data_IF_462041541872
#
_entry.id   IF_462041541872
#
_cell.length_a   1.000
_cell.length_b   1.000
_cell.length_c   1.000
_cell.angle_alpha   90.00
_cell.angle_beta   90.00
_cell.angle_gamma   90.00
#
_symmetry.space_group_name_H-M   'P 1'
#
loop_
_entity.id
_entity.type
_entity.pdbx_description
1 polymer ?
#
# COMPACT_ATOMS: atom_id res chain seq x y z
N UNK A 1 -23.35 -8.72 1.05
CA UNK A 1 -22.69 -7.63 0.94
C UNK A 1 -21.37 -7.74 0.80
N UNK A 2 -20.50 -7.10 -0.46
CA UNK A 2 -19.40 -6.83 -0.71
C UNK A 2 -18.16 -6.12 0.44
N UNK A 3 -17.43 -6.95 0.83
CA UNK A 3 -16.14 -6.05 2.08
C UNK A 3 -15.87 -4.82 0.84
N UNK A 4 -15.76 -4.05 1.79
CA UNK A 4 -15.57 -2.63 1.01
C UNK A 4 -14.12 -2.30 1.55
N UNK A 5 -13.05 -1.73 1.42
CA UNK A 5 -11.48 -1.73 1.77
C UNK A 5 -11.24 0.11 0.71
N UNK A 6 -11.07 0.99 2.06
CA UNK A 6 -10.87 2.21 1.00
C UNK A 6 -8.89 2.10 1.76
N UNK A 7 -8.80 2.25 0.58
CA UNK A 7 -6.83 2.42 0.36
C UNK A 7 -6.73 4.00 0.29
N UNK A 8 -5.78 4.76 1.56
CA UNK A 8 -5.54 5.63 1.47
C UNK A 8 -3.83 6.02 1.11
N UNK A 9 -3.57 6.01 -0.33
CA UNK A 9 -1.62 6.50 -0.37
C UNK A 9 -1.60 8.02 0.32
N UNK A 10 -0.33 8.06 0.46
CA UNK A 10 0.29 9.78 0.42
C UNK A 10 0.20 10.29 -0.54
N UNK A 11 0.16 9.55 -1.78
CA UNK A 11 0.36 9.95 -3.11
C UNK A 11 -0.61 9.68 -3.73
N UNK A 12 -1.84 10.14 -4.06
CA UNK A 12 -2.41 9.09 -4.95
C UNK A 12 -3.18 8.77 -6.85
N UNK A 13 -1.54 9.82 -7.02
CA UNK A 13 -1.92 10.03 -8.59
C UNK A 13 -1.28 9.01 -9.19
N UNK A 14 0.03 8.16 -8.49
CA UNK A 14 0.82 6.66 -9.25
C UNK A 14 0.73 5.86 -8.27
N UNK A 15 1.23 5.99 -7.11
CA UNK A 15 0.77 4.87 -6.25
C UNK A 15 -0.53 3.97 -5.69
N UNK A 16 -1.33 4.80 -6.39
CA UNK A 16 -2.96 3.94 -6.64
C UNK A 16 -3.01 2.43 -7.65
N UNK A 17 -1.82 2.77 -8.48
CA UNK A 17 -1.31 1.66 -9.86
C UNK A 17 -0.57 0.61 -8.91
N UNK A 18 -0.40 0.65 -7.65
CA UNK A 18 0.59 -0.51 -7.07
C UNK A 18 -0.12 -0.91 -6.03
N UNK A 19 -0.44 0.05 -5.40
CA UNK A 19 -1.50 -0.14 -3.55
C UNK A 19 -2.97 -1.37 -4.40
N UNK A 20 -3.53 -0.58 -4.87
CA UNK A 20 -4.47 -1.36 -5.37
C UNK A 20 -4.63 -2.66 -5.71
N UNK A 21 -3.61 -2.85 -6.61
CA UNK A 21 -3.80 -5.14 -6.66
C UNK A 21 -2.64 -5.67 -5.92
N UNK A 22 -2.20 -4.73 -5.27
CA UNK A 22 -1.19 -5.63 -4.21
C UNK A 22 -2.57 -5.76 -2.61
N UNK A 23 -3.20 -4.79 -2.42
CA UNK A 23 -4.43 -4.80 -1.41
C UNK A 23 -5.42 -5.57 -2.19
N UNK A 24 -5.54 -5.72 -3.11
CA UNK A 24 -6.70 -6.74 -3.92
C UNK A 24 -6.00 -8.22 -3.52
N UNK A 25 -4.70 -8.57 -3.83
CA UNK A 25 -3.95 -9.41 -3.47
C UNK A 25 -4.05 -10.41 -2.33
N UNK A 26 -3.49 -9.11 -1.32
CA UNK A 26 -3.85 -9.62 0.00
C UNK A 26 -4.85 -10.05 0.40
N UNK A 27 -6.01 -9.46 0.40
CA UNK A 27 -7.49 -9.81 0.39
C UNK A 27 -7.84 -10.90 -0.44
N UNK A 28 -7.36 -10.94 -1.40
CA UNK A 28 -7.62 -12.84 -1.53
C UNK A 28 -6.94 -13.53 -1.21
N UNK A 29 -5.77 -13.73 -0.51
CA UNK A 29 -4.66 -14.38 0.47
C UNK A 29 -5.43 -14.38 1.34
N UNK A 30 -6.56 -13.67 2.40
CA UNK A 30 -6.92 -14.27 3.95
C UNK A 30 -8.60 -14.09 3.35
N UNK A 31 -9.01 -14.69 1.78
CA UNK A 31 -9.89 -15.34 2.03
C UNK A 31 -11.30 -14.30 2.00
N UNK A 32 -10.95 -13.29 1.45
CA UNK A 32 -11.87 -11.90 0.86
C UNK A 32 -11.39 -11.46 -0.93
N UNK A 33 -11.74 -12.94 -1.81
CA UNK A 33 -10.94 -12.84 -3.54
C UNK A 33 -12.26 -11.16 -4.10
N UNK A 34 -13.27 -11.23 -3.54
CA UNK A 34 -14.51 -10.21 -4.03
C UNK A 34 -14.66 -9.14 -3.24
N UNK A 35 -13.65 -8.96 -2.57
CA UNK A 35 -13.80 -7.44 -1.47
C UNK A 35 -13.15 -6.21 -2.52
N UNK A 36 -14.17 -5.17 -2.50
CA UNK A 36 -14.06 -3.93 -3.20
C UNK A 36 -13.14 -2.88 -3.03
N UNK A 37 -11.96 -2.79 -3.52
CA UNK A 37 -10.76 -2.30 -3.37
C UNK A 37 -10.76 -0.84 -4.02
N UNK A 38 -10.88 0.34 -2.85
CA UNK A 38 -11.20 2.06 -3.69
C UNK A 38 -9.80 2.88 -3.34
N UNK A 39 -9.02 3.19 -3.94
CA UNK A 39 -7.95 4.00 -3.76
C UNK A 39 -8.84 5.50 -3.04
N UNK A 40 -8.48 6.15 -2.30
CA UNK A 40 -8.93 7.55 -2.29
C UNK A 40 -8.19 8.69 -2.99
N UNK A 41 -8.83 9.17 -3.42
CA UNK A 41 -8.78 10.56 -5.00
C UNK A 41 -9.13 11.52 -4.27
N UNK A 42 -10.17 11.81 -3.34
CA UNK A 42 -11.15 12.48 -2.84
C UNK A 42 -11.23 12.55 -1.85
N UNK A 43 -10.86 14.10 -1.12
CA UNK A 43 -10.09 14.65 -1.31
C UNK A 43 -8.46 14.26 -2.07
N UNK A 44 -7.84 15.17 -2.89
CA UNK A 44 -6.70 14.77 -3.11
C UNK A 44 -5.43 15.16 -2.23
N UNK A 45 -4.85 13.92 -1.64
CA UNK A 45 -3.78 13.95 -0.65
C UNK A 45 -2.40 14.76 -1.41
N UNK A 46 -1.67 15.47 -0.02
CA UNK A 46 -0.52 15.83 -0.73
C UNK A 46 0.77 16.13 0.78
N UNK A 47 0.61 14.74 0.15
CA UNK A 47 2.22 14.32 1.90
C UNK A 47 1.37 13.78 3.21
N UNK A 48 2.12 13.69 4.14
CA UNK A 48 1.49 12.66 5.18
C UNK A 48 1.35 13.40 6.21
N UNK A 49 1.51 14.72 6.20
CA UNK A 49 0.58 15.75 7.66
C UNK A 49 -0.97 16.08 6.81
N UNK A 50 -0.59 15.99 5.48
CA UNK A 50 -2.27 16.33 4.78
C UNK A 50 -3.16 14.89 5.05
N UNK A 51 -2.89 13.94 4.40
CA UNK A 51 -3.13 12.37 4.99
C UNK A 51 -3.89 11.85 6.67
N UNK A 52 -2.72 12.52 7.45
CA UNK A 52 -3.40 12.33 8.87
C UNK A 52 -4.38 13.53 9.07
N UNK A 53 -4.60 14.52 8.67
CA UNK A 53 -5.22 15.37 9.05
C UNK A 53 -6.86 15.13 8.19
N UNK A 54 -6.58 14.36 7.21
CA UNK A 54 -7.68 14.44 6.34
C UNK A 54 -8.59 12.61 7.21
N UNK A 55 -7.45 11.93 7.19
CA UNK A 55 -8.05 10.78 8.26
C UNK A 55 -8.65 11.01 9.74
N UNK A 56 -8.11 12.12 10.21
CA UNK A 56 -8.87 12.46 11.50
C UNK A 56 -9.71 13.28 11.56
N UNK A 57 -9.95 13.92 10.49
CA UNK A 57 -11.37 14.93 9.98
C UNK A 57 -12.57 14.35 9.09
N UNK A 58 -12.60 15.25 8.62
CA UNK A 58 -14.01 14.73 7.27
C UNK A 58 -14.01 12.72 6.71
N UNK A 59 -13.03 12.28 6.57
CA UNK A 59 -12.89 11.13 6.09
C UNK A 59 -14.06 10.38 6.77
N UNK A 60 -13.60 10.75 8.29
CA UNK A 60 -14.18 9.13 9.23
C UNK A 60 -15.89 9.85 8.24
N UNK A 61 -16.56 11.08 7.91
CA UNK A 61 -17.51 10.85 8.16
C UNK A 61 -18.28 10.76 6.78
N UNK A 62 -17.40 10.81 5.96
CA UNK A 62 -17.55 10.52 4.55
C UNK A 62 -17.08 8.90 3.49
N UNK A 63 -16.55 8.53 4.42
CA UNK A 63 -16.17 6.74 4.05
C UNK A 63 -16.46 6.26 5.45
N UNK A 64 -17.28 6.17 6.40
CA UNK A 64 -17.94 5.65 6.92
C UNK A 64 -18.20 4.05 6.80
N UNK A 65 -18.60 4.03 5.30
CA UNK A 65 -19.56 3.13 4.82
C UNK A 65 -18.24 1.80 4.67
N UNK A 66 -17.31 2.02 4.75
CA UNK A 66 -16.19 1.01 4.15
C UNK A 66 -15.59 0.44 5.42
N UNK A 67 -15.42 -0.91 5.20
CA UNK A 67 -15.63 -2.21 6.27
C UNK A 67 -14.12 -1.79 6.80
N UNK A 68 -13.44 -1.23 5.97
CA UNK A 68 -11.81 -1.72 6.72
C UNK A 68 -11.15 -0.12 5.65
N UNK A 69 -10.71 0.15 6.36
CA UNK A 69 -9.40 1.01 5.64
C UNK A 69 -7.88 0.87 6.12
N UNK A 70 -7.28 1.46 4.93
CA UNK A 70 -5.82 0.92 4.97
C UNK A 70 -4.79 2.40 4.73
N UNK A 71 -4.16 2.93 5.39
CA UNK A 71 -3.41 3.53 5.52
C UNK A 71 -1.83 3.21 4.87
N UNK A 72 -1.46 3.75 3.88
CA UNK A 72 -0.31 3.15 3.64
C UNK A 72 0.93 3.91 2.49
N UNK A 73 1.92 4.82 3.63
CA UNK A 73 2.45 5.88 3.73
C UNK A 73 3.59 5.53 3.19
N UNK A 74 4.47 6.41 3.11
CA UNK A 74 6.07 6.09 3.32
C UNK A 74 6.41 6.27 4.57
N UNK A 75 7.47 5.70 4.70
CA UNK A 75 7.73 5.33 5.84
C UNK A 75 9.00 6.58 6.61
N UNK A 76 9.71 7.35 5.13
CA UNK A 76 10.70 8.12 6.31
C UNK A 76 9.92 9.48 6.96
N UNK A 77 8.61 9.56 6.80
CA UNK A 77 7.89 10.40 7.35
C UNK A 77 6.86 10.05 8.64
N UNK A 78 6.71 8.80 8.52
CA UNK A 78 5.39 8.16 9.27
C UNK A 78 5.74 7.83 10.62
N UNK A 79 5.07 8.77 11.21
CA UNK A 79 5.13 8.51 13.31
C UNK A 79 3.62 8.76 13.52
N UNK A 80 3.67 8.50 14.57
CA UNK A 80 2.59 7.93 15.72
C UNK A 80 1.08 6.72 14.66
N UNK A 81 1.52 6.06 14.14
CA UNK A 81 0.63 4.94 13.38
C UNK A 81 0.04 4.55 13.85
N UNK A 82 0.56 3.70 15.14
CA UNK A 82 -0.74 3.12 16.22
C UNK A 82 -1.54 4.18 16.85
N UNK A 83 -0.98 5.27 17.58
CA UNK A 83 -1.96 5.95 17.95
C UNK A 83 -3.44 6.88 16.81
N UNK A 84 -3.15 6.93 15.76
CA UNK A 84 -3.89 7.36 14.83
C UNK A 84 -5.21 5.80 14.82
N UNK A 85 -4.74 4.56 14.57
CA UNK A 85 -5.55 3.67 14.24
C UNK A 85 -6.37 3.45 15.78
N UNK A 86 -5.57 3.71 17.17
CA UNK A 86 -6.51 3.71 18.56
C UNK A 86 -7.66 4.63 18.36
N UNK A 87 -7.51 6.20 18.11
CA UNK A 87 -8.10 7.41 17.47
C UNK A 87 -9.57 6.86 16.47
N UNK A 88 -9.32 6.44 15.72
CA UNK A 88 -9.94 6.22 14.85
C UNK A 88 -10.85 4.87 15.04
N UNK A 89 -10.53 3.80 15.79
CA UNK A 89 -10.88 2.51 16.04
C UNK A 89 -12.10 3.15 17.42
N UNK A 90 -11.89 4.65 18.61
CA UNK A 90 -12.55 5.08 18.87
C UNK A 90 -13.80 5.89 18.70
N UNK A 91 -13.35 6.03 17.34
CA UNK A 91 -14.73 6.72 15.90
C UNK A 91 -15.52 5.69 15.13
N UNK A 92 -15.35 4.48 15.92
CA UNK A 92 -16.25 3.02 14.82
C UNK A 92 -15.18 2.89 13.86
N UNK A 93 -14.23 3.02 13.22
CA UNK A 93 -13.80 3.12 12.18
C UNK A 93 -12.29 2.18 12.15
N UNK A 94 -12.19 0.73 11.33
CA UNK A 94 -11.08 -0.40 11.10
C UNK A 94 -10.49 0.51 10.43
N UNK A 95 -9.32 1.30 11.01
CA UNK A 95 -7.75 1.71 10.31
C UNK A 95 -6.80 0.41 10.91
N UNK A 96 -6.00 0.28 9.77
CA UNK A 96 -4.79 -0.19 9.72
C UNK A 96 -3.99 0.33 9.07
N UNK A 97 -2.66 0.74 9.93
CA UNK A 97 -1.27 1.48 9.02
C UNK A 97 -0.46 0.75 8.49
N UNK A 98 0.05 0.67 7.51
CA UNK A 98 1.54 0.29 7.05
C UNK A 98 2.61 1.18 6.26
N UNK A 99 3.56 1.25 6.75
CA UNK A 99 4.29 2.11 6.15
C UNK A 99 5.05 1.53 5.27
N UNK A 100 5.66 1.77 4.41
CA UNK A 100 6.51 1.33 3.05
C UNK A 100 7.79 1.73 3.26
N UNK A 101 8.98 0.74 3.79
CA UNK A 101 10.00 1.45 4.08
C UNK A 101 11.38 0.61 2.80
N UNK A 102 11.22 1.98 2.00
CA UNK A 102 11.47 3.31 2.19
C UNK A 102 10.20 3.88 1.73
N UNK A 103 10.11 3.10 0.59
CA UNK A 103 8.92 3.84 0.05
C UNK A 103 7.91 2.89 -0.74
N UNK A 104 6.73 3.13 -1.38
CA UNK A 104 5.44 2.38 -1.78
C UNK A 104 6.10 1.62 -2.92
N UNK A 105 7.29 2.15 -3.87
CA UNK A 105 7.95 1.77 -4.74
C UNK A 105 8.91 0.73 -4.55
N UNK A 106 9.20 0.37 -3.16
CA UNK A 106 10.51 -0.90 -2.62
C UNK A 106 9.05 -1.89 -2.79
N UNK A 107 7.95 -1.87 -2.61
CA UNK A 107 6.82 -3.21 -2.67
C UNK A 107 7.30 -3.70 -4.22
N UNK A 108 6.97 -2.51 -5.40
CA UNK A 108 6.68 -3.33 -6.29
C UNK A 108 8.03 -3.66 -7.08
N UNK A 109 9.36 -3.37 -7.17
CA UNK A 109 10.75 -3.48 -7.04
C UNK A 109 11.07 -5.04 -6.37
N UNK A 110 10.68 -5.17 -5.17
CA UNK A 110 10.88 -6.37 -4.80
C UNK A 110 10.55 -7.62 -5.58
N UNK A 111 9.79 -7.82 -6.50
CA UNK A 111 9.75 -8.78 -7.87
C UNK A 111 11.29 -8.78 -9.04
N UNK A 112 11.85 -7.49 -8.65
CA UNK A 112 12.88 -7.44 -9.84
C UNK A 112 14.05 -7.34 -9.22
N UNK A 113 14.17 -7.90 -7.98
CA UNK A 113 15.76 -7.67 -7.07
C UNK A 113 17.10 -7.68 -7.64
N UNK A 114 17.33 -8.89 -9.13
CA UNK A 114 17.79 -9.00 -9.83
C UNK A 114 18.39 -8.09 -11.70
N UNK A 115 17.50 -7.06 -10.91
CA UNK A 115 17.79 -6.23 -12.33
C UNK A 115 17.79 -5.06 -11.96
N UNK A 116 18.12 -4.97 -10.70
CA UNK A 116 18.32 -3.29 -10.55
C UNK A 116 19.71 -3.00 -10.14
N UNK A 117 20.41 -3.57 -10.30
CA UNK A 117 21.95 -3.37 -9.81
C UNK A 117 22.61 -2.82 -8.62
N UNK A 118 21.59 -2.62 -7.51
CA UNK A 118 21.63 -2.63 -6.25
C UNK A 118 21.43 -4.08 -5.36
N UNK A 119 21.58 -4.03 -4.45
CA UNK A 119 21.68 -5.20 -3.35
C UNK A 119 20.31 -4.55 -2.58
N UNK A 120 19.63 -5.52 -2.58
CA UNK A 120 17.82 -5.44 -1.36
C UNK A 120 18.10 -4.55 -0.20
N UNK A 121 19.04 -5.14 0.53
CA UNK A 121 19.48 -3.74 1.68
C UNK A 121 19.44 -2.47 1.37
N UNK A 122 20.28 -2.45 0.25
CA UNK A 122 20.83 -0.84 -0.07
C UNK A 122 19.13 -0.49 -1.02
N UNK A 123 18.58 -1.24 -1.41
CA UNK A 123 17.09 -0.31 -1.75
C UNK A 123 16.15 -0.23 -0.45
N UNK A 124 16.26 -1.13 0.50
CA UNK A 124 15.49 -1.02 1.47
C UNK A 124 16.03 0.35 2.30
N UNK A 125 17.10 0.87 2.10
CA UNK A 125 17.51 2.16 2.98
C UNK A 125 17.83 3.16 1.91
N UNK A 126 17.45 2.97 1.07
CA UNK A 126 18.06 4.19 -0.12
C UNK A 126 17.11 5.73 0.49
N UNK A 127 17.81 6.52 0.45
CA UNK A 127 16.95 7.73 0.82
C UNK A 127 16.21 8.31 -0.07
N UNK A 128 16.23 8.24 -1.41
CA UNK A 128 15.88 8.63 -2.77
C UNK A 128 15.42 7.50 -3.64
N UNK A 129 15.25 6.55 -3.23
CA UNK A 129 14.82 5.44 -4.00
C UNK A 129 13.84 5.64 -5.10
N UNK A 130 13.32 6.26 -5.15
CA UNK A 130 12.01 6.63 -6.43
C UNK A 130 12.54 7.32 -7.68
N UNK A 131 13.87 8.06 -7.20
CA UNK A 131 14.51 8.99 -8.08
C UNK A 131 15.88 8.05 -8.71
N UNK A 132 16.27 7.37 -8.28
CA UNK A 132 17.74 7.16 -8.31
C UNK A 132 17.55 5.30 -8.74
N UNK A 133 16.70 4.50 -8.41
CA UNK A 133 16.42 3.23 -8.47
C UNK A 133 15.09 3.12 -9.21
N UNK A 134 13.66 3.80 -8.49
CA UNK A 134 12.81 3.47 -9.33
C UNK A 134 12.15 3.53 -10.63
N UNK A 135 12.50 5.23 -10.77
CA UNK A 135 12.33 5.83 -11.94
C UNK A 135 13.59 5.39 -13.19
N UNK A 136 14.58 5.44 -13.36
CA UNK A 136 15.64 4.55 -14.32
C UNK A 136 14.87 3.23 -14.48
N UNK A 137 14.29 2.57 -13.43
CA UNK A 137 14.27 0.87 -13.97
C UNK A 137 12.70 1.27 -14.77
N UNK A 138 11.99 2.18 -14.18
CA UNK A 138 10.57 1.97 -14.97
C UNK A 138 10.72 2.77 -15.78
N UNK A 139 11.45 3.41 -16.54
CA UNK A 139 11.99 4.00 -18.09
C UNK A 139 13.10 3.06 -18.44
N UNK A 140 13.40 1.67 -18.43
CA UNK A 140 13.89 0.57 -18.83
C UNK A 140 12.60 -0.46 -19.22
N UNK A 141 12.30 -0.49 -18.06
CA UNK A 141 10.85 -2.21 -17.60
C UNK A 141 9.53 -1.38 -18.35
N UNK A 142 9.32 0.02 -17.88
CA UNK A 142 8.08 0.18 -17.99
C UNK A 142 7.11 0.70 -19.15
N UNK A 143 6.06 0.74 -19.72
CA UNK A 143 5.60 1.47 -20.94
C UNK A 143 4.49 2.63 -20.47
N UNK A 144 5.10 3.61 -20.93
CA UNK A 144 4.78 4.88 -20.52
C UNK A 144 3.46 5.55 -21.02
N UNK A 145 2.66 4.31 -22.01
CA UNK A 145 1.50 4.46 -22.33
C UNK A 145 0.28 3.73 -22.07
N UNK A 146 1.27 2.57 -20.72
CA UNK A 146 0.00 1.53 -20.40
C UNK A 146 -0.08 2.28 -18.65
N UNK A 147 -1.01 2.07 -18.31
CA UNK A 147 -1.88 2.64 -16.69
C UNK A 147 -0.51 2.92 -15.87
N UNK A 148 -0.81 3.96 -15.01
CA UNK A 148 0.14 4.47 -13.97
C UNK A 148 1.66 4.17 -14.79
N UNK A 149 2.09 4.14 -16.02
CA UNK A 149 3.01 4.13 -16.45
C UNK A 149 3.88 2.77 -16.54
N UNK A 150 3.35 2.27 -16.81
CA UNK A 150 3.47 0.41 -16.51
C UNK A 150 3.36 -0.14 -15.34
N UNK A 151 2.94 0.62 -14.04
CA UNK A 151 3.20 0.16 -12.80
C UNK A 151 2.37 -0.98 -12.51
N UNK A 152 1.03 -0.80 -12.97
CA UNK A 152 -0.02 -1.37 -13.00
C UNK A 152 0.65 -3.37 -13.50
N UNK A 153 0.99 -3.11 -14.72
CA UNK A 153 1.85 -4.42 -14.80
C UNK A 153 3.00 -4.91 -14.46
N UNK A 154 4.21 -3.82 -14.03
CA UNK A 154 4.70 -4.60 -13.19
C UNK A 154 4.33 -5.27 -12.09
N UNK A 155 3.74 -4.26 -11.31
CA UNK A 155 3.45 -5.07 -9.83
C UNK A 155 2.74 -6.49 -9.77
N UNK A 156 2.61 -6.48 -11.01
CA UNK A 156 1.52 -8.01 -11.49
C UNK A 156 2.62 -8.96 -11.37
N UNK A 157 4.08 -8.68 -12.10
CA UNK A 157 5.18 -9.79 -11.71
C UNK A 157 5.38 -10.11 -10.59
N UNK A 158 5.33 -8.75 -9.89
CA UNK A 158 5.82 -8.93 -8.14
C UNK A 158 4.80 -9.86 -7.52
N UNK A 159 3.68 -9.90 -7.32
CA UNK A 159 2.64 -10.64 -6.74
C UNK A 159 2.59 -12.16 -7.46
N UNK A 160 2.98 -12.24 -8.41
CA UNK A 160 3.01 -13.78 -8.84
C UNK A 160 3.48 -14.57 -7.75
N UNK A 161 4.59 -14.20 -6.77
CA UNK A 161 4.99 -14.43 -6.55
C UNK A 161 4.57 -14.03 -4.68
N UNK A 162 4.01 -14.05 -4.43
CA UNK A 162 3.01 -13.27 -3.05
C UNK A 162 4.46 -13.45 -2.01
N UNK A 163 4.46 -15.10 -1.51
CA UNK A 163 5.28 -15.09 -0.56
C UNK A 163 6.65 -14.41 -0.16
N UNK A 164 7.36 -14.71 -1.76
CA UNK A 164 8.71 -13.91 -2.10
C UNK A 164 8.54 -12.42 -1.57
N UNK A 165 7.43 -11.69 -1.73
CA UNK A 165 7.31 -10.15 -1.64
C UNK A 165 7.09 -10.49 -0.09
N UNK A 166 6.39 -11.23 0.69
CA UNK A 166 6.16 -10.84 2.50
C UNK A 166 7.46 -11.43 2.77
N UNK A 167 8.73 -11.97 2.30
CA UNK A 167 9.52 -12.84 3.04
C UNK A 167 10.80 -11.61 2.72
N UNK A 168 10.74 -10.45 1.84
CA UNK A 168 11.47 -9.49 1.84
C UNK A 168 11.02 -7.96 2.21
N UNK A 169 9.65 -8.06 2.41
CA UNK A 169 9.29 -6.92 3.27
C UNK A 169 8.24 -7.25 4.07
N UNK A 170 9.15 -7.05 5.40
CA UNK A 170 8.44 -7.73 6.51
C UNK A 170 7.29 -6.81 7.03
N UNK A 171 7.41 -5.64 6.74
CA UNK A 171 5.89 -4.58 6.89
C UNK A 171 4.69 -5.03 6.19
N UNK A 172 4.80 -5.45 5.18
CA UNK A 172 3.96 -6.36 4.50
C UNK A 172 3.00 -7.33 5.15
N UNK A 173 4.30 -8.39 5.28
CA UNK A 173 4.16 -9.41 6.15
C UNK A 173 3.67 -9.42 7.10
N UNK A 174 3.53 -8.39 8.51
CA UNK A 174 3.15 -7.96 9.44
C UNK A 174 1.31 -7.72 9.14
N UNK A 175 0.99 -6.49 7.74
CA UNK A 175 -0.10 -6.29 7.39
C UNK A 175 -0.96 -7.68 7.27
N UNK A 176 -0.19 -8.68 6.62
CA UNK A 176 -1.01 -9.77 6.05
C UNK A 176 -1.67 -10.65 7.37
N UNK A 177 -0.42 -10.90 8.17
CA UNK A 177 -1.12 -11.40 9.57
C UNK A 177 -1.89 -10.76 10.28
N UNK A 178 -2.10 -9.40 10.40
CA UNK A 178 -3.12 -8.38 11.04
C UNK A 178 -4.35 -8.45 10.27
N UNK A 179 -4.38 -8.55 8.85
CA UNK A 179 -5.74 -9.09 8.15
C UNK A 179 -5.84 -10.39 8.33
N UNK A 180 -5.02 -11.27 8.46
CA UNK A 180 -5.83 -12.48 8.97
C UNK A 180 -6.60 -12.60 10.24
N UNK A 181 -5.91 -12.08 11.18
CA UNK A 181 -6.52 -11.82 12.79
C UNK A 181 -7.91 -11.41 12.71
N UNK A 182 -7.75 -9.82 11.92
CA UNK A 182 -9.19 -9.06 11.88
C UNK A 182 -10.47 -9.84 11.07
N UNK A 183 -9.66 -10.93 9.69
CA UNK A 183 -10.38 -10.99 8.83
C UNK A 183 -10.47 -12.78 8.61
N UNK A 184 -11.10 -13.61 10.32
CA UNK A 184 -10.99 -14.94 9.97
C UNK A 184 -11.93 -15.76 9.28
N UNK A 185 -10.66 -16.91 8.68
CA UNK A 185 -11.69 -17.46 7.52
C UNK A 185 -12.85 -18.23 7.74
N UNK A 186 -13.88 -17.50 7.47
CA UNK A 186 -15.35 -18.68 7.66
C UNK A 186 -15.11 -19.76 7.18
N UNK A 187 -15.05 -20.98 8.21
CA UNK A 187 -15.05 -22.07 7.92
C UNK A 187 -16.17 -22.86 7.18
#
# INVERSE_FOLDING_TARGET
>A
VSFRVLVIPEDPTYNGYILKPLVERMLGEVGKPKARVTILTNPKLNGYPHAVSAIKGDLADRYRHFDLWLFLPDADRATGLPGLEEELAQRGVHLLCCAAQPEVEAWLLAGYRDELGFSWPEVREHQRLKEDVFEPFLTRSGDARSPGGGREKLIGRTLSNYRGLLSVCPELAELDNRLRALLPQRA
#
